data_IF_910728523037
#
_entry.id   IF_910728523037
#
_cell.length_a   1.000
_cell.length_b   1.000
_cell.length_c   1.000
_cell.angle_alpha   90.00
_cell.angle_beta   90.00
_cell.angle_gamma   90.00
#
_symmetry.space_group_name_H-M   'P 1'
#
loop_
_entity.id
_entity.type
_entity.pdbx_description
1 polymer ?
#
# COMPACT_ATOMS: atom_id res chain seq x y z
N UNK A 1 -26.12 -3.79 -9.81
CA UNK A 1 -25.84 -2.42 -10.06
C UNK A 1 -24.63 -2.28 -10.50
N UNK A 2 -24.43 -1.88 -11.92
CA UNK A 2 -23.44 -1.41 -12.47
C UNK A 2 -22.88 -0.27 -12.30
N UNK A 3 -22.02 -0.20 -11.21
CA UNK A 3 -21.28 0.74 -10.77
C UNK A 3 -20.48 1.34 -12.17
N UNK A 4 -20.78 2.81 -12.51
CA UNK A 4 -20.13 3.89 -13.88
C UNK A 4 -18.47 3.50 -13.44
N UNK A 5 -18.10 3.54 -15.11
CA UNK A 5 -16.63 3.28 -15.01
C UNK A 5 -15.80 3.94 -14.61
N UNK A 6 -16.40 5.20 -13.86
CA UNK A 6 -15.47 6.40 -13.94
C UNK A 6 -15.70 7.19 -12.28
N UNK A 7 -16.25 6.46 -11.83
CA UNK A 7 -16.57 6.56 -9.97
C UNK A 7 -15.73 6.31 -9.08
N UNK A 8 -14.84 5.40 -9.58
CA UNK A 8 -14.18 4.18 -8.64
C UNK A 8 -12.87 5.27 -8.75
N UNK A 9 -12.15 5.61 -9.34
CA UNK A 9 -10.44 6.61 -9.08
C UNK A 9 -10.77 7.15 -8.05
N UNK A 10 -11.98 8.24 -8.32
CA UNK A 10 -12.29 9.34 -7.39
C UNK A 10 -12.32 9.06 -5.54
N UNK A 11 -12.98 7.72 -5.58
CA UNK A 11 -13.43 7.45 -4.09
C UNK A 11 -11.66 6.80 -3.34
N UNK A 12 -10.92 6.34 -4.79
CA UNK A 12 -9.56 5.81 -3.98
C UNK A 12 -8.99 7.46 -3.62
N UNK A 13 -8.49 7.77 -4.77
CA UNK A 13 -8.31 9.52 -4.18
C UNK A 13 -8.28 10.34 -3.05
N UNK A 14 -9.68 10.16 -3.03
CA UNK A 14 -10.37 10.81 -1.36
C UNK A 14 -9.98 9.63 -0.29
N UNK A 15 -9.53 8.53 -0.23
CA UNK A 15 -9.45 8.03 1.02
C UNK A 15 -7.64 7.89 0.91
N UNK A 16 -7.06 7.93 -0.24
CA UNK A 16 -5.78 8.43 0.16
C UNK A 16 -5.38 9.44 0.18
N UNK A 17 -5.82 10.76 -0.19
CA UNK A 17 -5.75 11.90 0.62
C UNK A 17 -5.74 12.08 2.30
N UNK A 18 -6.71 11.61 2.37
CA UNK A 18 -7.53 11.31 3.58
C UNK A 18 -6.24 10.87 4.66
N UNK A 19 -5.88 9.53 4.35
CA UNK A 19 -4.36 8.63 4.93
C UNK A 19 -2.98 9.91 4.57
N UNK A 20 -2.84 10.11 3.91
CA UNK A 20 -1.87 10.95 3.64
C UNK A 20 -1.84 12.12 4.83
N UNK A 21 -3.10 12.67 4.51
CA UNK A 21 -3.43 14.44 5.58
C UNK A 21 -3.09 13.41 7.43
N UNK A 22 -3.81 12.77 7.83
CA UNK A 22 -3.81 11.98 8.50
C UNK A 22 -2.35 11.65 9.10
N UNK A 23 -1.47 11.04 8.30
CA UNK A 23 -0.12 10.96 8.40
C UNK A 23 0.62 12.36 8.88
N UNK A 24 -0.03 13.07 7.76
CA UNK A 24 0.88 14.57 8.19
C UNK A 24 0.37 15.40 9.25
N UNK A 25 -0.66 15.03 9.33
CA UNK A 25 -1.39 15.66 10.78
C UNK A 25 -0.77 15.10 11.70
N UNK A 26 -0.34 13.49 11.82
CA UNK A 26 -0.32 13.10 13.32
C UNK A 26 1.51 13.48 13.47
N UNK A 27 2.11 13.77 12.30
CA UNK A 27 3.16 14.34 11.97
C UNK A 27 4.00 15.21 12.42
N UNK A 28 2.73 16.41 12.34
CA UNK A 28 3.03 17.88 12.87
C UNK A 28 1.95 18.39 14.28
N UNK A 29 1.54 17.41 14.92
CA UNK A 29 0.58 17.41 16.14
C UNK A 29 0.83 16.47 17.02
N UNK A 30 1.92 16.09 17.85
CA UNK A 30 2.57 14.67 18.48
C UNK A 30 1.68 14.96 19.98
N UNK A 31 1.58 16.37 20.24
CA UNK A 31 0.27 16.46 21.12
C UNK A 31 -0.81 15.86 21.67
N UNK A 32 -1.34 15.38 20.27
CA UNK A 32 -2.33 14.37 20.37
C UNK A 32 -2.47 12.89 20.17
N UNK A 33 -1.94 12.30 21.13
CA UNK A 33 -1.04 11.02 20.88
C UNK A 33 -2.53 10.16 20.57
N UNK A 34 -3.76 9.90 21.19
CA UNK A 34 -4.62 9.13 20.51
C UNK A 34 -5.38 9.40 18.83
N UNK A 35 -5.22 10.52 18.63
CA UNK A 35 -5.99 11.24 17.64
C UNK A 35 -5.39 10.29 16.16
N UNK A 36 -4.02 10.64 15.85
CA UNK A 36 -3.63 9.71 14.52
C UNK A 36 -4.12 7.90 14.72
N UNK A 37 -4.18 7.61 15.87
CA UNK A 37 -4.41 6.03 15.82
C UNK A 37 -5.85 5.73 15.49
N UNK A 38 -6.72 6.69 16.20
CA UNK A 38 -8.27 6.47 15.80
C UNK A 38 -8.55 6.52 14.33
N UNK A 39 -7.70 7.91 13.41
CA UNK A 39 -8.04 8.02 12.17
C UNK A 39 -7.17 7.10 11.37
N UNK A 40 -6.28 6.73 11.62
CA UNK A 40 -5.51 5.48 10.74
C UNK A 40 -6.12 4.04 11.43
N UNK A 41 -6.94 3.64 12.34
CA UNK A 41 -7.82 2.67 12.43
C UNK A 41 -8.98 2.63 11.39
N UNK A 42 -9.50 3.87 11.87
CA UNK A 42 -11.13 4.29 10.43
C UNK A 42 -10.65 4.36 9.34
N UNK A 43 -9.60 4.69 9.09
CA UNK A 43 -9.16 4.42 7.83
C UNK A 43 -8.81 3.25 7.37
N UNK A 44 -8.26 2.32 7.91
CA UNK A 44 -7.92 0.74 7.70
C UNK A 44 -8.95 0.21 7.49
N UNK A 45 -9.97 0.13 8.65
CA UNK A 45 -11.89 0.20 8.41
C UNK A 45 -11.99 0.39 7.62
N UNK A 46 -12.57 1.89 7.22
CA UNK A 46 -13.17 2.06 5.72
C UNK A 46 -12.29 1.31 4.47
N UNK A 47 -11.17 1.34 4.51
CA UNK A 47 -10.52 0.61 3.62
C UNK A 47 -10.86 -0.75 3.21
N UNK A 48 -10.99 -1.57 4.54
CA UNK A 48 -10.92 -2.89 4.36
C UNK A 48 -12.85 -3.42 3.95
N UNK A 49 -13.55 -2.14 4.98
CA UNK A 49 -14.60 -2.44 3.94
C UNK A 49 -15.06 -2.06 2.67
N UNK A 50 -14.46 -0.86 1.67
CA UNK A 50 -14.18 -0.43 0.51
C UNK A 50 -13.91 -2.13 -0.02
N UNK A 51 -12.98 -2.39 -0.10
CA UNK A 51 -12.23 -4.01 -0.12
C UNK A 51 -12.93 -4.97 -0.85
N UNK A 52 -14.11 -4.81 -0.12
CA UNK A 52 -15.13 -6.03 -0.65
C UNK A 52 -15.96 -5.91 -1.99
N UNK A 53 -15.86 -4.18 -1.79
CA UNK A 53 -16.32 -3.85 -3.02
C UNK A 53 -15.49 -3.77 -4.46
N UNK A 54 -14.44 -3.56 -4.16
CA UNK A 54 -13.30 -2.96 -5.28
C UNK A 54 -11.84 -3.19 -4.90
N UNK A 55 -12.15 -5.00 -4.70
CA UNK A 55 -10.16 -5.43 -4.28
C UNK A 55 -9.09 -4.87 -5.05
N UNK A 56 -9.27 -4.80 -6.48
CA UNK A 56 -8.48 -4.58 -7.24
C UNK A 56 -8.12 -2.99 -7.20
N UNK A 57 -9.04 -2.08 -6.62
CA UNK A 57 -8.51 -0.76 -6.70
C UNK A 57 -8.27 -0.32 -5.39
N UNK A 58 -8.62 -0.97 -4.12
CA UNK A 58 -8.47 -0.53 -3.00
C UNK A 58 -6.82 -1.20 -3.15
N UNK A 59 -6.69 -2.41 -3.85
CA UNK A 59 -5.12 -2.74 -3.57
C UNK A 59 -4.00 -1.92 -3.91
N UNK A 60 -4.15 -1.82 -5.06
CA UNK A 60 -3.32 -0.26 -5.63
C UNK A 60 -3.47 0.95 -4.71
N UNK A 61 -4.21 1.54 -4.77
CA UNK A 61 -4.43 2.61 -3.79
C UNK A 61 -3.85 2.48 -2.66
N UNK A 62 -3.97 1.44 -2.12
CA UNK A 62 -3.19 1.28 -0.81
C UNK A 62 -1.34 1.14 -0.82
N UNK A 63 -1.18 0.33 -1.83
CA UNK A 63 -0.07 0.68 -2.46
C UNK A 63 0.72 2.05 -2.62
N UNK A 64 -0.05 2.57 -3.49
CA UNK A 64 0.17 4.48 -3.71
C UNK A 64 0.18 4.90 -2.00
N UNK A 65 -0.68 5.33 -1.66
CA UNK A 65 -0.34 5.73 0.02
C UNK A 65 0.77 5.62 0.40
N UNK A 66 0.84 4.27 0.78
CA UNK A 66 2.09 3.44 1.50
C UNK A 66 3.67 3.64 0.64
N UNK A 67 3.47 3.95 -0.96
CA UNK A 67 4.46 4.38 -1.47
C UNK A 67 4.80 5.64 -1.21
N UNK A 68 3.73 6.92 -1.05
CA UNK A 68 4.19 7.90 -1.00
C UNK A 68 4.67 7.91 0.68
N UNK A 69 3.85 7.56 1.65
CA UNK A 69 4.50 7.61 3.07
C UNK A 69 5.75 7.44 3.40
N UNK A 70 6.22 5.87 2.52
CA UNK A 70 7.88 5.84 2.80
C UNK A 70 8.63 7.02 1.67
N UNK A 71 8.13 7.42 0.85
CA UNK A 71 8.87 8.54 0.17
C UNK A 71 8.85 9.83 1.27
N UNK A 72 8.05 9.80 1.48
CA UNK A 72 7.99 10.84 2.64
C UNK A 72 8.84 10.69 4.09
N UNK A 73 8.41 9.70 4.98
CA UNK A 73 9.55 9.14 5.53
C UNK A 73 10.71 8.88 5.47
N UNK A 74 11.52 8.22 4.16
CA UNK A 74 12.56 8.06 4.02
C UNK A 74 13.21 9.68 3.91
N UNK A 75 12.89 10.57 3.49
CA UNK A 75 13.05 11.97 3.03
C UNK A 75 13.54 12.60 4.50
N UNK A 76 12.27 12.91 4.99
CA UNK A 76 12.17 13.10 6.63
C UNK A 76 13.41 12.24 7.51
N UNK A 77 13.30 11.03 7.16
CA UNK A 77 14.55 10.18 8.15
C UNK A 77 15.92 10.75 7.70
N UNK A 78 16.68 11.26 6.36
CA UNK A 78 17.44 11.77 5.58
C UNK A 78 17.81 12.83 6.18
N UNK A 79 16.51 13.89 6.51
CA UNK A 79 16.68 15.58 7.14
C UNK A 79 17.23 15.29 8.36
N UNK A 80 17.14 14.46 9.36
CA UNK A 80 17.53 14.26 10.22
C UNK A 80 18.15 13.84 11.15
N UNK A 81 19.58 13.15 9.59
CA UNK A 81 20.80 13.12 10.02
C UNK A 81 20.70 10.88 10.38
N UNK A 82 19.61 10.51 9.82
CA UNK A 82 19.88 9.14 10.20
C UNK A 82 20.48 8.53 9.04
N UNK A 83 21.18 7.01 9.61
CA UNK A 83 22.24 6.49 8.64
C UNK A 83 21.77 6.38 6.89
N UNK A 84 22.02 6.88 6.18
CA UNK A 84 21.60 7.14 5.06
C UNK A 84 21.32 5.70 4.10
N UNK A 85 21.52 5.06 4.40
CA UNK A 85 20.87 3.26 3.96
C UNK A 85 19.25 3.16 4.04
N UNK A 86 18.72 4.11 5.67
CA UNK A 86 17.49 3.31 5.52
C UNK A 86 16.61 4.51 4.81
N UNK A 87 16.76 6.02 5.04
CA UNK A 87 16.51 7.05 4.15
C UNK A 87 16.43 6.13 2.83
N UNK A 88 17.58 6.09 2.12
CA UNK A 88 17.41 6.13 0.80
C UNK A 88 16.50 4.26 -0.04
N UNK A 89 16.61 3.94 1.13
CA UNK A 89 15.84 2.29 0.68
C UNK A 89 14.39 2.60 0.76
N UNK A 90 13.83 3.65 1.51
CA UNK A 90 12.47 4.28 1.91
C UNK A 90 12.27 5.01 0.37
N UNK A 91 13.08 5.85 0.38
CA UNK A 91 12.90 6.34 -1.31
C UNK A 91 12.51 5.82 -2.26
N UNK A 92 13.87 5.08 -2.70
CA UNK A 92 13.78 4.08 -3.67
C UNK A 92 12.66 2.88 -3.82
N UNK A 93 12.29 2.76 -2.76
CA UNK A 93 11.13 1.77 -2.75
C UNK A 93 9.53 2.51 -2.64
N UNK A 94 9.90 3.64 -2.10
CA UNK A 94 8.81 4.36 -2.59
C UNK A 94 8.47 4.41 -3.75
N UNK A 95 9.37 5.48 -4.74
CA UNK A 95 9.20 5.76 -6.31
C UNK A 95 8.87 4.30 -6.81
N UNK A 96 9.92 2.89 -6.56
CA UNK A 96 9.58 2.25 -7.58
C UNK A 96 8.19 1.72 -7.03
N UNK A 97 7.37 1.24 -6.19
CA UNK A 97 6.01 1.06 -5.67
C UNK A 97 4.94 1.70 -6.42
N UNK A 98 4.91 3.24 -6.84
CA UNK A 98 4.35 4.63 -7.46
C UNK A 98 4.54 3.46 -8.99
N UNK A 99 5.36 3.53 -9.56
CA UNK A 99 6.11 3.02 -10.83
C UNK A 99 4.86 1.49 -11.06
N UNK A 100 5.06 0.74 -10.39
CA UNK A 100 5.04 -0.88 -10.53
C UNK A 100 3.28 -0.40 -10.19
N UNK A 101 2.74 0.40 -9.51
CA UNK A 101 1.15 0.29 -8.95
C UNK A 101 0.87 0.54 -10.82
N UNK A 102 1.46 1.60 -11.46
CA UNK A 102 1.05 2.21 -12.83
C UNK A 102 1.16 0.74 -13.79
N UNK A 103 1.78 0.48 -14.03
CA UNK A 103 2.36 -0.57 -14.39
C UNK A 103 1.15 -2.03 -14.40
N UNK A 104 1.08 -1.80 -13.05
CA UNK A 104 0.17 -2.88 -12.64
C UNK A 104 -1.41 -2.82 -12.57
N UNK A 105 -1.57 -1.86 -12.69
CA UNK A 105 -2.94 -1.42 -13.13
C UNK A 105 -3.25 -1.27 -14.54
N UNK A 106 -2.61 -0.33 -15.03
CA UNK A 106 -2.90 -0.13 -16.88
C UNK A 106 -2.74 -1.28 -17.30
N UNK A 107 -1.33 -1.69 -17.39
CA UNK A 107 -1.12 -2.64 -18.13
C UNK A 107 -1.48 -4.24 -17.81
N UNK A 108 -1.74 -4.46 -16.73
CA UNK A 108 -2.25 -5.73 -15.98
C UNK A 108 -1.00 -6.73 -16.25
N UNK A 109 0.27 -5.63 -15.96
CA UNK A 109 1.46 -6.87 -15.92
C UNK A 109 1.53 -7.09 -14.72
N UNK A 110 1.59 -9.06 -14.53
CA UNK A 110 1.57 -9.77 -13.87
C UNK A 110 2.60 -10.04 -13.12
N UNK A 111 4.25 -9.62 -13.33
CA UNK A 111 5.72 -9.34 -13.10
C UNK A 111 5.32 -8.23 -12.38
N UNK A 112 4.56 -6.74 -12.94
CA UNK A 112 4.74 -5.95 -12.04
C UNK A 112 3.95 -5.74 -10.32
N UNK A 113 2.56 -6.60 -10.59
CA UNK A 113 1.57 -7.09 -9.29
C UNK A 113 2.60 -8.05 -8.72
N UNK A 114 3.02 -8.70 -9.39
CA UNK A 114 3.93 -9.77 -8.18
C UNK A 114 5.16 -9.32 -7.82
N UNK A 115 5.98 -8.02 -7.98
CA UNK A 115 7.26 -7.61 -7.70
C UNK A 115 6.64 -6.62 -6.59
N UNK A 116 5.40 -5.89 -6.32
CA UNK A 116 4.30 -4.89 -5.80
C UNK A 116 4.20 -5.92 -4.48
N UNK A 117 3.63 -7.23 -4.88
CA UNK A 117 3.05 -7.59 -4.04
C UNK A 117 4.48 -8.06 -2.98
N UNK A 118 5.40 -8.62 -3.41
CA UNK A 118 6.41 -8.92 -2.90
C UNK A 118 7.35 -7.90 -2.02
N UNK A 119 7.35 -6.54 -2.61
CA UNK A 119 8.15 -5.50 -1.90
C UNK A 119 7.07 -5.03 -0.81
N UNK A 120 6.06 -5.35 -0.68
CA UNK A 120 5.31 -4.92 0.28
C UNK A 120 5.28 -5.73 1.74
N UNK A 121 5.13 -6.67 1.15
CA UNK A 121 5.91 -8.25 2.53
C UNK A 121 7.11 -8.32 3.14
N UNK A 122 8.20 -7.40 2.04
CA UNK A 122 9.38 -7.49 2.62
C UNK A 122 9.57 -6.11 3.58
N UNK A 123 9.15 -5.41 3.08
CA UNK A 123 8.71 -3.85 4.25
C UNK A 123 7.85 -4.04 5.19
N UNK A 124 7.01 -4.69 5.11
CA UNK A 124 5.99 -5.16 6.26
C UNK A 124 6.81 -5.77 7.41
N UNK A 125 7.32 -6.94 6.78
CA UNK A 125 8.84 -7.67 7.85
C UNK A 125 9.60 -7.03 8.34
N UNK A 126 10.13 -5.96 7.59
CA UNK A 126 11.52 -5.16 7.75
C UNK A 126 10.22 -4.21 8.88
N UNK A 127 9.40 -3.74 8.78
CA UNK A 127 9.13 -2.36 9.56
C UNK A 127 8.53 -3.31 10.72
N UNK A 128 7.96 -4.18 11.00
CA UNK A 128 7.15 -4.81 12.21
C UNK A 128 8.44 -4.93 13.50
N UNK A 129 9.07 -6.01 12.69
CA UNK A 129 10.30 -5.83 13.13
C UNK A 129 11.34 -4.68 14.04
N UNK A 130 11.29 -3.40 12.99
CA UNK A 130 11.96 -2.18 13.00
C UNK A 130 10.71 -1.24 14.44
N UNK A 131 9.39 -1.63 14.29
CA UNK A 131 8.54 -0.97 14.99
C UNK A 131 9.09 -0.64 16.81
N UNK A 132 9.76 -1.67 17.32
CA UNK A 132 10.38 -1.58 18.92
C UNK A 132 11.95 -0.13 18.27
N UNK A 133 12.24 -0.46 17.83
CA UNK A 133 13.10 0.81 17.34
C UNK A 133 12.74 2.04 16.93
N UNK A 134 11.67 2.24 16.51
CA UNK A 134 10.96 3.58 15.32
C UNK A 134 10.29 4.15 17.06
N UNK A 135 9.53 3.25 17.57
CA UNK A 135 9.18 3.83 19.07
C UNK A 135 10.38 4.37 19.88
N UNK A 136 11.07 3.53 20.21
CA UNK A 136 12.34 4.06 20.75
C UNK A 136 13.45 5.99 20.25
N UNK A 137 12.67 5.97 18.92
CA UNK A 137 13.23 6.76 18.22
C UNK A 137 12.42 8.26 18.50
N UNK A 138 11.55 7.94 17.99
CA UNK A 138 10.35 8.61 17.62
C UNK A 138 9.73 8.90 19.05
N UNK A 139 9.51 8.53 20.22
CA UNK A 139 8.89 8.08 21.26
C UNK A 139 7.34 8.28 21.21
N UNK A 140 6.95 7.75 20.31
CA UNK A 140 5.62 7.17 19.73
C UNK A 140 5.14 5.85 21.03
N UNK A 141 3.78 5.80 20.78
CA UNK A 141 3.26 4.61 21.25
C UNK A 141 4.09 3.60 20.57
N UNK A 142 3.71 2.02 20.68
CA UNK A 142 3.93 1.03 19.87
C UNK A 142 3.10 0.36 18.74
N UNK A 143 1.85 1.12 19.65
CA UNK A 143 0.41 0.74 18.11
C UNK A 143 0.27 2.11 17.40
N UNK A 144 1.30 3.00 17.72
CA UNK A 144 1.31 3.98 16.52
C UNK A 144 2.80 3.37 15.65
N UNK A 145 3.85 3.04 16.04
CA UNK A 145 4.65 2.27 15.42
C UNK A 145 3.95 0.59 14.34
N UNK A 146 3.32 0.49 14.95
CA UNK A 146 2.47 -1.01 14.40
C UNK A 146 1.45 -0.34 13.24
N UNK A 147 1.21 0.77 12.81
CA UNK A 147 0.35 1.21 12.09
C UNK A 147 0.72 1.47 10.57
N UNK A 148 2.18 1.75 10.25
CA UNK A 148 2.66 1.12 9.33
C UNK A 148 2.76 -0.01 8.67
N UNK A 149 3.63 -0.93 9.43
CA UNK A 149 3.76 -2.58 9.06
C UNK A 149 2.38 -3.12 8.96
N UNK A 150 1.02 -2.40 9.65
CA UNK A 150 -0.63 -3.28 9.44
C UNK A 150 -0.97 -2.79 8.25
N UNK A 151 -0.12 -1.74 7.65
CA UNK A 151 -1.27 -1.42 6.31
C UNK A 151 -0.44 -1.97 5.51
N UNK A 152 1.35 -1.98 5.45
CA UNK A 152 1.85 -2.88 4.55
C UNK A 152 0.97 -4.35 4.07
N UNK A 153 0.71 -5.15 5.51
CA UNK A 153 0.24 -6.10 5.72
C UNK A 153 -1.42 -6.28 4.90
N UNK A 154 -2.00 -5.34 5.04
CA UNK A 154 -3.42 -4.84 4.42
C UNK A 154 -3.20 -5.31 3.17
N UNK A 155 -2.06 -4.24 2.71
CA UNK A 155 -2.00 -3.98 1.49
C UNK A 155 -1.75 -5.31 0.84
N UNK A 156 -0.66 -6.20 1.20
CA UNK A 156 -0.25 -7.28 0.96
C UNK A 156 -1.16 -8.51 0.78
N UNK A 157 -2.23 -8.61 1.46
CA UNK A 157 -3.43 -9.51 1.34
C UNK A 157 -4.17 -9.04 0.37
N UNK A 158 -4.73 -7.88 0.50
CA UNK A 158 -5.80 -7.31 -0.84
C UNK A 158 -4.78 -7.44 -2.08
N UNK A 159 -3.99 -6.93 -2.56
CA UNK A 159 -2.94 -7.71 -3.37
C UNK A 159 -2.93 -9.03 -3.74
N UNK A 160 -3.06 -10.11 -3.12
CA UNK A 160 -2.91 -11.14 -3.14
C UNK A 160 -4.02 -12.18 -3.17
N UNK A 161 -5.17 -11.65 -2.72
CA UNK A 161 -6.82 -11.46 -3.29
C UNK A 161 -6.89 -11.45 -4.88
N UNK A 162 -6.89 -10.65 -5.27
CA UNK A 162 -6.88 -10.40 -6.89
C UNK A 162 -5.74 -11.01 -7.58
N UNK A 163 -5.25 -11.57 -7.32
CA UNK A 163 -4.18 -13.13 -7.77
C UNK A 163 -4.88 -13.26 -8.91
N UNK A 164 -6.12 -13.48 -9.15
CA UNK A 164 -6.85 -14.15 -10.33
C UNK A 164 -7.28 -13.30 -11.53
N UNK A 165 -7.10 -12.17 -11.02
CA UNK A 165 -6.99 -10.80 -12.40
C UNK A 165 -5.75 -11.24 -13.37
N UNK A 166 -5.04 -11.27 -12.84
CA UNK A 166 -3.53 -11.06 -13.61
C UNK A 166 -3.36 -12.53 -14.23
N UNK A 167 -3.95 -13.74 -13.73
CA UNK A 167 -3.73 -15.66 -14.26
C UNK A 167 -4.81 -15.37 -15.91
N UNK A 168 -5.63 -14.45 -16.28
CA UNK A 168 -6.63 -14.87 -17.31
C UNK A 168 -5.87 -13.97 -18.72
N UNK A 169 -4.07 -14.26 -18.73
CA UNK A 169 -3.71 -13.72 -19.73
C UNK A 169 -2.79 -14.78 -20.25
N UNK A 170 -3.09 -16.17 -19.71
CA UNK A 170 -2.53 -17.21 -19.90
C UNK A 170 -3.24 -18.44 -21.15
N UNK A 171 -2.93 -17.70 -22.08
CA UNK A 171 -3.34 -18.00 -23.65
C UNK A 171 -5.02 -18.13 -23.83
N UNK A 172 -5.32 -17.83 -25.13
CA UNK A 172 -6.58 -18.54 -25.43
C UNK A 172 -6.56 -20.43 -25.20
N UNK A 173 -7.19 -21.10 -24.73
CA UNK A 173 -7.32 -22.17 -25.18
C UNK A 173 -7.17 -22.88 -26.22
N UNK A 174 -6.50 -23.73 -26.81
CA UNK A 174 -6.13 -23.51 -28.09
C UNK A 174 -7.69 -24.01 -28.96
N UNK A 175 -8.21 -23.60 -29.66
CA UNK A 175 -9.19 -24.41 -30.22
C UNK A 175 -9.63 -25.87 -30.22
N UNK A 176 -10.25 -26.09 -29.63
CA UNK A 176 -10.47 -27.85 -29.30
C UNK A 176 -10.19 -28.74 -30.65
N UNK A 177 -9.42 -29.09 -30.95
CA UNK A 177 -8.96 -29.37 -32.47
C UNK A 177 -10.12 -30.19 -32.40
N UNK A 178 -10.62 -30.32 -33.28
CA UNK A 178 -11.68 -31.11 -33.68
C UNK A 178 -11.12 -32.87 -34.01
N UNK A 179 -10.40 -33.38 -32.74
CA UNK A 179 -10.59 -34.91 -33.16
C UNK A 179 -11.00 -35.40 -33.12
N UNK A 180 -12.32 -35.38 -33.62
CA UNK A 180 -13.88 -36.16 -33.86
C UNK A 180 -13.95 -36.00 -35.66
N UNK A 181 -12.51 -37.09 -36.15
CA UNK A 181 -12.93 -37.63 -37.24
C UNK A 181 -11.84 -39.31 -37.31
#
# INVERSE_FOLDING_TARGET
MQVRPGAVPMIGLIGGLAVVLAAFVAFAFPEVAFLPFIIAIGTVTLASALAVLAPREVGHVLAIIIGVAAMVGGFAAFVRGMPPVLPLTLCFSGVLMEVLVLYSWQQKSRAAWSFLTAICAVLFICMFFGAPKVKGLLGVGIWTALIVPGLLAAATIALSVIYRDYDGGARPSAPATAAQR
#
